data_IF_692469211743
#
_entry.id   IF_692469211743
#
_cell.length_a   1.000
_cell.length_b   1.000
_cell.length_c   1.000
_cell.angle_alpha   90.00
_cell.angle_beta   90.00
_cell.angle_gamma   90.00
#
_symmetry.space_group_name_H-M   'P 1'
#
loop_
_entity.id
_entity.type
_entity.pdbx_description
1 polymer ?
#
# COMPACT_ATOMS: atom_id res chain seq x y z
N UNK A 1 29.58 22.66 -9.62
CA UNK A 1 28.55 21.60 -10.68
C UNK A 1 27.37 23.37 -11.34
N UNK A 2 27.22 23.39 -12.44
CA UNK A 2 26.37 24.40 -12.76
C UNK A 2 25.67 23.40 -14.19
N UNK A 3 24.65 23.82 -14.01
CA UNK A 3 23.41 23.11 -15.16
C UNK A 3 23.55 24.56 -16.41
N UNK A 4 23.61 24.41 -17.48
CA UNK A 4 23.52 25.01 -18.49
C UNK A 4 22.73 25.13 -19.12
N UNK A 5 21.31 26.03 -18.98
CA UNK A 5 20.58 25.48 -20.06
C UNK A 5 20.27 26.36 -21.30
N UNK A 6 19.95 25.79 -22.74
CA UNK A 6 19.20 27.07 -23.67
C UNK A 6 18.10 27.65 -23.36
N UNK A 7 18.09 28.67 -23.36
CA UNK A 7 16.95 29.83 -23.23
C UNK A 7 16.51 30.38 -24.55
N UNK A 8 15.48 31.04 -24.92
CA UNK A 8 15.64 31.96 -26.18
C UNK A 8 16.03 33.01 -26.03
N UNK A 9 16.37 33.70 -25.15
CA UNK A 9 17.80 34.94 -24.89
C UNK A 9 19.01 34.04 -24.81
N UNK A 10 19.22 32.88 -25.13
CA UNK A 10 20.96 32.90 -24.94
C UNK A 10 21.22 31.61 -23.44
N UNK A 11 22.47 31.30 -23.49
CA UNK A 11 22.85 29.62 -22.52
C UNK A 11 22.40 30.63 -20.61
N UNK A 12 21.76 29.93 -20.22
CA UNK A 12 22.14 30.84 -19.10
C UNK A 12 22.95 29.83 -18.28
N UNK A 13 23.97 30.03 -16.74
CA UNK A 13 24.27 29.49 -16.18
C UNK A 13 23.36 29.09 -14.93
N UNK A 14 22.93 28.18 -14.40
CA UNK A 14 22.19 27.88 -13.25
C UNK A 14 23.69 26.90 -12.00
N UNK A 15 23.17 27.87 -11.26
CA UNK A 15 23.50 26.75 -9.76
C UNK A 15 22.48 25.74 -9.54
N UNK A 16 22.39 24.49 -9.13
CA UNK A 16 21.70 23.05 -8.28
C UNK A 16 20.55 24.07 -7.40
N UNK A 17 21.11 24.97 -6.80
CA UNK A 17 19.58 25.62 -5.46
C UNK A 17 18.78 26.04 -6.75
N UNK A 18 19.61 27.69 -7.54
CA UNK A 18 19.00 28.16 -8.34
C UNK A 18 18.08 27.24 -9.54
N UNK A 19 18.10 25.87 -9.87
CA UNK A 19 17.43 24.90 -10.86
C UNK A 19 16.52 24.42 -9.91
N UNK A 20 16.51 24.31 -9.28
CA UNK A 20 15.47 23.52 -7.93
C UNK A 20 14.53 24.84 -7.77
N UNK A 21 15.38 26.24 -7.58
CA UNK A 21 13.61 27.08 -7.28
C UNK A 21 12.92 27.29 -8.72
N UNK A 22 13.51 27.17 -9.89
CA UNK A 22 13.08 27.53 -11.17
C UNK A 22 12.07 26.33 -11.16
N UNK A 23 12.38 25.29 -11.08
CA UNK A 23 11.32 23.81 -11.34
C UNK A 23 10.15 23.82 -10.21
N UNK A 24 10.47 24.15 -9.01
CA UNK A 24 9.72 24.47 -7.52
C UNK A 24 9.00 25.59 -7.02
N UNK A 25 9.73 26.44 -7.66
CA UNK A 25 9.55 27.99 -7.13
C UNK A 25 8.04 28.71 -7.64
N UNK A 26 7.45 30.12 -7.70
CA UNK A 26 6.46 30.54 -7.89
C UNK A 26 6.48 31.24 -9.33
N UNK A 27 7.61 30.90 -9.71
CA UNK A 27 7.55 31.39 -11.12
C UNK A 27 7.32 30.17 -12.29
N UNK A 28 6.24 29.95 -12.94
CA UNK A 28 5.66 28.81 -13.61
C UNK A 28 6.75 29.43 -15.02
N UNK A 29 7.73 29.43 -15.26
CA UNK A 29 8.76 28.96 -16.71
C UNK A 29 8.30 27.47 -17.13
N UNK A 30 7.49 27.60 -17.90
CA UNK A 30 7.75 26.00 -18.32
C UNK A 30 8.60 25.58 -19.15
N UNK A 31 9.09 26.36 -20.25
CA UNK A 31 10.19 26.20 -21.02
C UNK A 31 11.70 26.09 -20.43
N UNK A 32 11.75 26.73 -19.35
CA UNK A 32 12.98 26.93 -18.71
C UNK A 32 12.85 25.40 -17.83
N UNK A 33 12.05 24.93 -17.12
CA UNK A 33 11.58 23.76 -16.23
C UNK A 33 11.89 22.83 -17.50
N UNK A 34 11.92 22.49 -18.58
CA UNK A 34 11.69 21.17 -19.09
C UNK A 34 13.12 21.76 -19.52
N UNK A 35 13.66 22.58 -19.86
CA UNK A 35 15.29 22.76 -20.23
C UNK A 35 16.42 22.46 -19.32
N UNK A 36 15.89 22.60 -18.02
CA UNK A 36 16.57 22.41 -16.74
C UNK A 36 16.54 20.83 -16.44
N UNK A 37 15.57 20.03 -16.64
CA UNK A 37 15.20 18.60 -16.68
C UNK A 37 16.14 17.74 -17.38
N UNK A 38 16.11 18.32 -18.95
CA UNK A 38 16.58 17.78 -20.30
C UNK A 38 18.04 17.94 -20.40
N UNK A 39 18.74 18.74 -19.54
CA UNK A 39 19.95 19.17 -19.39
C UNK A 39 20.84 18.23 -18.50
N UNK A 40 19.68 18.26 -17.40
CA UNK A 40 20.38 17.37 -16.41
C UNK A 40 20.42 15.83 -16.41
N UNK A 41 19.52 15.16 -17.30
CA UNK A 41 19.02 14.24 -17.74
C UNK A 41 20.06 13.74 -18.60
N UNK A 42 20.63 14.46 -20.09
CA UNK A 42 21.68 14.76 -20.41
C UNK A 42 22.86 14.27 -20.34
N UNK A 43 23.37 15.12 -18.95
CA UNK A 43 24.26 14.55 -18.19
C UNK A 43 24.51 13.35 -17.01
N UNK A 44 23.10 13.42 -16.64
CA UNK A 44 23.31 12.15 -15.64
C UNK A 44 23.49 10.65 -17.28
N UNK A 45 22.97 11.24 -18.69
CA UNK A 45 23.54 10.00 -19.05
C UNK A 45 24.58 9.41 -19.77
N UNK A 46 25.16 10.74 -19.88
CA UNK A 46 26.88 10.68 -20.52
C UNK A 46 27.55 9.64 -19.84
N UNK A 47 28.62 8.99 -21.04
CA UNK A 47 29.19 7.73 -20.79
C UNK A 47 30.69 8.78 -19.93
N UNK A 48 30.55 7.90 -18.69
CA UNK A 48 31.59 7.99 -18.45
C UNK A 48 33.61 8.19 -19.10
N UNK A 49 33.74 9.42 -18.84
CA UNK A 49 35.21 9.98 -19.35
C UNK A 49 36.40 8.69 -19.36
N UNK A 50 37.30 8.55 -19.72
CA UNK A 50 38.80 7.97 -19.21
C UNK A 50 39.03 7.99 -18.27
N UNK A 51 38.78 9.44 -17.45
CA UNK A 51 39.31 10.01 -16.41
C UNK A 51 38.11 10.25 -14.99
N UNK A 52 36.75 10.02 -15.41
CA UNK A 52 35.64 10.76 -14.59
C UNK A 52 34.40 9.52 -14.24
N UNK A 53 34.49 8.32 -13.85
CA UNK A 53 33.24 7.94 -13.25
C UNK A 53 32.09 8.45 -12.66
N UNK A 54 33.02 9.34 -11.34
CA UNK A 54 32.60 10.71 -10.95
C UNK A 54 31.66 11.62 -11.37
N UNK A 55 32.19 12.17 -12.25
CA UNK A 55 31.41 12.74 -13.05
C UNK A 55 29.63 12.79 -13.11
N UNK A 56 29.73 11.18 -14.25
CA UNK A 56 27.99 10.88 -14.34
C UNK A 56 27.38 10.47 -12.94
N UNK A 57 27.96 10.20 -11.93
CA UNK A 57 27.46 9.61 -10.48
C UNK A 57 26.91 10.47 -9.60
N UNK A 58 27.73 12.05 -9.95
CA UNK A 58 27.51 13.32 -9.31
C UNK A 58 26.05 13.82 -10.42
N UNK A 59 26.16 13.64 -11.54
CA UNK A 59 24.68 13.99 -12.36
C UNK A 59 24.00 13.06 -12.39
N UNK A 60 23.54 12.07 -12.17
CA UNK A 60 22.45 11.53 -11.59
C UNK A 60 22.05 11.53 -9.88
N UNK A 61 23.26 11.56 -9.27
CA UNK A 61 22.34 12.03 -7.82
C UNK A 61 21.76 13.40 -7.49
N UNK A 62 22.56 14.32 -8.69
CA UNK A 62 21.76 15.64 -8.75
C UNK A 62 20.14 15.38 -9.53
N UNK A 63 20.31 15.03 -10.19
CA UNK A 63 18.87 14.95 -11.05
C UNK A 63 17.92 13.52 -10.16
N UNK A 64 18.39 13.07 -9.29
CA UNK A 64 17.58 12.67 -8.38
C UNK A 64 17.01 13.58 -7.22
N UNK A 65 17.70 14.15 -6.56
CA UNK A 65 18.08 15.14 -5.60
C UNK A 65 16.87 16.36 -6.54
N UNK A 66 16.79 16.84 -7.10
CA UNK A 66 15.69 17.61 -8.23
C UNK A 66 14.35 16.72 -8.27
N UNK A 67 14.15 15.34 -8.70
CA UNK A 67 13.22 14.84 -8.68
C UNK A 67 12.28 14.79 -7.28
N UNK A 68 13.61 14.76 -5.99
CA UNK A 68 12.56 14.34 -4.69
C UNK A 68 11.74 15.16 -4.29
N UNK A 69 10.96 16.61 -4.81
CA UNK A 69 10.16 17.50 -4.12
C UNK A 69 8.63 16.68 -4.53
N UNK A 70 8.91 16.17 -5.95
CA UNK A 70 8.11 15.74 -6.69
C UNK A 70 7.61 14.49 -5.94
N UNK A 71 8.61 13.33 -5.78
CA UNK A 71 8.12 12.10 -5.24
C UNK A 71 8.00 12.01 -3.99
N UNK A 72 8.07 12.70 -2.96
CA UNK A 72 8.36 13.06 -1.36
C UNK A 72 7.07 13.04 -0.94
N UNK A 73 6.51 13.50 -1.82
CA UNK A 73 4.54 13.66 -1.18
C UNK A 73 3.75 12.50 -1.66
N UNK A 74 4.53 11.78 -2.41
CA UNK A 74 3.50 10.47 -2.87
C UNK A 74 4.47 9.22 -2.15
N UNK A 75 5.88 9.67 -1.62
CA UNK A 75 6.48 8.22 -0.64
C UNK A 75 5.51 8.75 0.54
N UNK A 76 5.16 9.83 1.15
CA UNK A 76 4.80 10.36 2.27
C UNK A 76 3.16 9.57 2.75
N UNK A 77 2.67 9.80 0.83
CA UNK A 77 1.13 9.39 0.98
C UNK A 77 0.36 7.66 0.90
N UNK A 78 2.11 7.07 0.47
CA UNK A 78 1.25 5.77 0.19
C UNK A 78 1.93 5.23 1.24
N UNK A 79 3.16 5.19 2.55
CA UNK A 79 3.42 4.76 3.68
C UNK A 79 2.05 4.92 4.83
N UNK A 80 1.57 6.24 4.67
CA UNK A 80 0.47 6.41 5.23
C UNK A 80 -1.01 5.30 4.91
N UNK A 81 -1.08 5.19 3.48
CA UNK A 81 -2.09 4.10 3.30
C UNK A 81 -2.08 3.00 2.91
N UNK A 82 -0.79 2.08 2.88
CA UNK A 82 -0.58 0.91 2.82
C UNK A 82 0.59 0.54 3.49
N UNK A 83 0.90 -0.59 4.40
CA UNK A 83 2.20 -1.26 5.20
C UNK A 83 2.99 -1.40 4.40
N UNK A 84 3.47 -0.50 4.16
CA UNK A 84 4.82 -1.09 3.44
C UNK A 84 6.28 -0.12 4.37
N UNK A 85 7.56 -0.50 4.15
CA UNK A 85 8.72 -0.35 4.77
C UNK A 85 8.74 0.72 4.40
N UNK A 86 8.91 1.94 4.86
CA UNK A 86 9.40 3.32 3.94
C UNK A 86 10.66 3.17 3.53
N UNK A 87 12.10 2.24 3.71
CA UNK A 87 12.97 2.75 3.27
C UNK A 87 13.16 1.59 1.87
N UNK A 88 12.45 1.08 1.83
CA UNK A 88 12.23 -0.08 0.91
C UNK A 88 11.00 0.68 -0.33
N UNK A 89 10.63 0.97 0.21
CA UNK A 89 9.89 2.23 -0.83
C UNK A 89 10.52 3.14 -1.47
N UNK A 90 11.49 3.62 -0.46
CA UNK A 90 12.30 5.01 -0.86
C UNK A 90 13.36 4.69 -1.92
N UNK A 91 14.09 3.66 -1.33
CA UNK A 91 14.78 2.88 -2.77
C UNK A 91 14.32 2.41 -3.80
N UNK A 92 13.21 1.69 -3.71
CA UNK A 92 12.22 1.58 -4.88
C UNK A 92 12.46 2.76 -6.10
N UNK A 93 11.94 3.96 -5.08
CA UNK A 93 11.38 4.99 -5.89
C UNK A 93 13.24 5.78 -6.65
N UNK A 94 13.93 5.66 -5.64
CA UNK A 94 15.35 5.80 -6.33
C UNK A 94 15.43 5.02 -7.46
N UNK A 95 15.37 3.68 -7.55
CA UNK A 95 15.82 2.50 -8.34
C UNK A 95 15.04 3.09 -9.79
N UNK A 96 13.51 3.73 -9.48
CA UNK A 96 12.68 3.37 -10.77
C UNK A 96 13.26 5.30 -11.83
N UNK A 97 13.74 6.12 -10.53
CA UNK A 97 14.14 7.07 -10.95
C UNK A 97 15.28 7.11 -12.06
N UNK A 98 16.41 6.02 -11.29
CA UNK A 98 17.45 6.01 -12.23
C UNK A 98 17.33 5.36 -13.36
N UNK A 99 16.28 4.09 -13.29
CA UNK A 99 15.87 3.36 -14.77
C UNK A 99 14.86 4.00 -15.67
N UNK A 100 14.23 5.23 -15.67
CA UNK A 100 13.37 6.61 -16.34
C UNK A 100 14.72 7.27 -16.61
N UNK A 101 15.70 7.86 -15.90
CA UNK A 101 16.32 8.65 -16.10
C UNK A 101 17.24 7.81 -17.41
N UNK A 102 17.67 6.77 -17.56
CA UNK A 102 18.13 6.24 -18.52
C UNK A 102 17.42 5.60 -19.72
N UNK A 103 16.21 5.87 -19.63
CA UNK A 103 15.29 5.45 -20.89
C UNK A 103 14.48 6.39 -21.24
N UNK A 104 14.23 7.70 -20.88
CA UNK A 104 13.00 8.47 -21.54
C UNK A 104 13.31 9.25 -22.43
N UNK A 105 12.49 9.67 -23.18
CA UNK A 105 12.87 10.35 -24.33
C UNK A 105 13.09 11.89 -24.18
N UNK A 106 14.20 12.99 -24.80
CA UNK A 106 14.22 14.06 -24.65
C UNK A 106 13.72 15.18 -25.59
N UNK A 107 13.00 14.41 -26.55
CA UNK A 107 12.50 15.37 -27.86
C UNK A 107 10.73 15.14 -27.18
N UNK A 108 10.59 15.32 -26.15
CA UNK A 108 9.15 15.17 -25.57
C UNK A 108 8.70 16.37 -24.53
N UNK A 109 8.00 17.28 -24.99
CA UNK A 109 7.82 17.92 -23.88
C UNK A 109 7.42 17.37 -21.62
N UNK A 110 7.76 18.08 -21.45
CA UNK A 110 6.90 17.96 -19.97
C UNK A 110 7.96 16.36 -19.86
N UNK A 111 9.40 17.02 -19.78
CA UNK A 111 10.43 15.75 -19.48
C UNK A 111 10.39 15.32 -17.67
N UNK A 112 10.24 16.41 -17.37
CA UNK A 112 10.14 16.55 -15.51
C UNK A 112 9.17 15.33 -15.40
N UNK A 113 7.79 15.92 -15.36
CA UNK A 113 6.60 15.07 -15.29
C UNK A 113 6.86 13.84 -15.32
N UNK A 114 6.77 13.46 -16.49
CA UNK A 114 7.23 12.05 -17.42
C UNK A 114 8.00 11.48 -16.43
N UNK A 115 9.16 11.68 -16.03
CA UNK A 115 10.17 11.11 -14.89
C UNK A 115 9.59 10.89 -13.66
N UNK A 116 9.05 12.06 -12.61
CA UNK A 116 8.67 11.97 -11.78
C UNK A 116 7.22 10.95 -11.75
N UNK A 117 6.25 11.59 -12.76
CA UNK A 117 5.36 10.57 -12.92
C UNK A 117 5.49 8.93 -12.84
N UNK A 118 6.16 8.74 -13.84
CA UNK A 118 6.88 7.09 -13.96
C UNK A 118 7.43 6.45 -12.45
N UNK A 119 8.12 7.54 -11.85
CA UNK A 119 8.81 6.59 -10.04
C UNK A 119 7.42 6.58 -9.48
N UNK A 120 6.23 7.76 -9.20
CA UNK A 120 5.70 7.96 -8.42
C UNK A 120 4.47 6.41 -8.60
N UNK A 121 4.54 6.41 -10.54
CA UNK A 121 3.59 5.19 -10.71
C UNK A 121 4.37 3.41 -10.21
N UNK A 122 5.59 3.92 -10.25
CA UNK A 122 6.18 2.40 -9.98
C UNK A 122 6.21 2.09 -8.19
N UNK A 123 6.11 3.55 -7.75
CA UNK A 123 6.37 3.18 -6.01
C UNK A 123 4.67 3.18 -5.95
N UNK A 124 3.98 3.57 -6.49
CA UNK A 124 2.63 2.85 -5.73
C UNK A 124 2.11 1.47 -6.36
N UNK A 125 2.62 1.09 -7.11
CA UNK A 125 2.81 -0.36 -7.96
C UNK A 125 3.37 -1.58 -7.04
N UNK A 126 4.61 -1.44 -6.82
CA UNK A 126 5.58 -1.62 -5.36
C UNK A 126 4.57 -1.70 -4.11
N UNK A 127 4.24 -0.62 -3.53
CA UNK A 127 3.44 -0.54 -2.59
C UNK A 127 1.99 -1.66 -2.29
N UNK A 128 1.04 -1.64 -3.91
CA UNK A 128 0.02 -2.52 -3.62
C UNK A 128 0.62 -3.74 -3.44
N UNK A 129 1.48 -4.15 -4.52
CA UNK A 129 2.67 -5.70 -4.53
C UNK A 129 2.63 -5.86 -3.01
N UNK A 130 3.23 -5.19 -2.35
CA UNK A 130 3.87 -5.90 -0.94
C UNK A 130 2.65 -5.82 -0.07
N UNK A 131 1.93 -5.03 0.00
CA UNK A 131 0.45 -4.54 0.80
C UNK A 131 -0.55 -6.29 0.56
N UNK A 132 -0.33 -6.73 -0.74
CA UNK A 132 -1.42 -8.13 -1.10
C UNK A 132 -0.07 -9.44 -0.51
N UNK A 133 1.13 -9.49 -0.17
CA UNK A 133 1.96 -9.73 0.70
C UNK A 133 1.79 -10.30 1.91
N UNK A 134 0.74 -11.26 2.02
CA UNK A 134 0.58 -11.43 3.61
C UNK A 134 1.51 -12.12 4.25
N UNK A 135 1.93 -11.62 5.15
CA UNK A 135 3.37 -12.13 5.83
C UNK A 135 3.03 -13.20 6.52
N UNK A 136 3.37 -14.17 6.25
CA UNK A 136 3.21 -15.69 6.89
C UNK A 136 3.90 -15.47 8.17
N UNK A 137 3.04 -15.18 9.06
CA UNK A 137 3.21 -14.97 10.67
C UNK A 137 3.99 -16.47 10.99
N UNK A 138 5.09 -15.87 11.91
CA UNK A 138 5.85 -17.18 12.16
C UNK A 138 5.28 -18.35 12.11
N UNK A 139 5.34 -19.36 11.83
CA UNK A 139 4.77 -20.89 11.29
C UNK A 139 4.89 -21.32 12.72
N UNK A 140 5.62 -21.25 13.14
CA UNK A 140 6.22 -21.61 14.56
C UNK A 140 4.74 -21.26 15.37
N UNK A 141 4.22 -20.09 15.43
CA UNK A 141 3.51 -19.32 16.42
C UNK A 141 2.47 -19.84 15.84
N UNK A 142 1.80 -19.62 14.66
CA UNK A 142 0.78 -20.36 14.05
C UNK A 142 0.34 -22.17 14.21
N UNK A 143 1.63 -22.52 14.35
CA UNK A 143 1.63 -24.17 15.19
C UNK A 143 1.13 -24.33 16.82
N UNK A 144 2.17 -23.35 16.98
CA UNK A 144 1.60 -23.43 18.44
C UNK A 144 0.62 -22.93 18.78
N UNK A 145 -0.48 -21.61 18.88
CA UNK A 145 -1.50 -21.64 18.64
C UNK A 145 -2.52 -22.72 17.98
N UNK A 146 -2.17 -23.16 16.78
CA UNK A 146 -3.42 -24.23 16.46
C UNK A 146 -3.17 -25.95 17.10
N UNK A 147 -1.74 -25.82 17.35
CA UNK A 147 -1.63 -27.19 18.36
C UNK A 147 -2.13 -26.54 20.31
N UNK A 148 -1.92 -25.68 20.46
CA UNK A 148 -2.81 -25.13 21.49
C UNK A 148 -4.61 -25.38 21.63
N UNK A 149 -4.74 -25.05 20.08
CA UNK A 149 -6.69 -25.09 19.79
C UNK A 149 -6.80 -26.48 19.71
N UNK A 150 -5.97 -27.57 19.47
CA UNK A 150 -6.31 -28.96 19.15
C UNK A 150 -6.16 -30.02 20.72
N UNK A 151 -5.77 -29.37 21.34
CA UNK A 151 -5.53 -29.83 22.84
C UNK A 151 -7.09 -29.71 23.58
N UNK A 152 -8.77 -30.20 23.01
CA UNK A 152 -9.73 -30.59 23.32
C UNK A 152 -9.74 -32.14 23.21
N UNK A 153 -9.36 -32.71 24.18
CA UNK A 153 -9.53 -33.87 24.58
C UNK A 153 -11.28 -34.36 24.31
N UNK A 154 -11.72 -35.09 23.16
CA UNK A 154 -12.83 -35.24 23.09
C UNK A 154 -14.17 -35.56 23.48
N UNK A 155 -13.55 -35.72 25.23
CA UNK A 155 -14.70 -36.02 26.81
C UNK A 155 -15.16 -35.05 27.10
N UNK A 156 -14.60 -33.53 27.15
CA UNK A 156 -14.78 -32.46 27.63
C UNK A 156 -15.94 -31.39 27.20
N UNK A 157 -16.91 -31.94 26.52
CA UNK A 157 -18.24 -31.12 26.39
C UNK A 157 -19.07 -30.77 27.29
N UNK A 158 -18.23 -29.06 27.72
CA UNK A 158 -18.71 -28.57 28.89
C UNK A 158 -20.54 -28.36 28.62
N UNK A 159 -21.49 -28.42 29.92
CA UNK A 159 -22.61 -28.47 30.06
C UNK A 159 -23.10 -26.74 29.56
N UNK A 160 -22.12 -25.74 29.26
CA UNK A 160 -22.76 -24.62 28.79
C UNK A 160 -21.67 -24.30 27.28
N UNK A 161 -21.57 -25.31 26.22
CA UNK A 161 -21.02 -24.90 25.35
C UNK A 161 -21.97 -24.87 23.93
N UNK A 162 -22.79 -24.14 22.91
CA UNK A 162 -23.27 -23.79 22.20
C UNK A 162 -22.68 -24.46 20.85
N UNK A 163 -23.66 -25.10 20.12
CA UNK A 163 -23.38 -25.87 18.80
C UNK A 163 -24.21 -24.59 17.77
N UNK A 164 -23.62 -23.98 16.92
CA UNK A 164 -23.93 -23.52 15.47
C UNK A 164 -24.29 -24.30 14.39
N UNK A 165 -25.82 -24.78 14.24
CA UNK A 165 -25.49 -25.31 12.87
C UNK A 165 -26.32 -24.83 12.13
N UNK A 166 -25.60 -24.60 10.65
CA UNK A 166 -25.76 -24.35 9.22
C UNK A 166 -26.18 -25.11 8.40
N UNK A 167 -27.67 -24.93 8.30
CA UNK A 167 -28.29 -26.10 6.95
C UNK A 167 -27.88 -25.62 5.67
N UNK A 168 -27.47 -25.92 4.78
CA UNK A 168 -27.39 -25.38 3.13
C UNK A 168 -28.45 -25.99 2.66
N UNK A 169 -28.81 -24.86 1.72
CA UNK A 169 -29.86 -24.80 0.92
C UNK A 169 -29.67 -26.04 -0.26
N UNK A 170 -31.29 -26.46 -0.45
CA UNK A 170 -31.18 -27.79 -1.29
C UNK A 170 -31.10 -27.65 -2.41
N UNK A 171 -29.56 -26.93 -2.95
CA UNK A 171 -29.43 -26.44 -4.55
C UNK A 171 -28.13 -27.33 -4.61
N UNK A 172 -27.97 -27.56 -5.52
CA UNK A 172 -26.99 -28.53 -6.45
C UNK A 172 -26.14 -27.53 -6.27
N UNK A 173 -25.99 -26.10 -6.23
CA UNK A 173 -24.43 -25.16 -6.16
C UNK A 173 -23.92 -24.95 -4.69
N UNK A 174 -24.87 -25.55 -3.76
CA UNK A 174 -24.15 -25.32 -2.05
C UNK A 174 -23.53 -26.09 -1.94
N UNK A 175 -22.72 -25.63 -0.89
CA UNK A 175 -21.64 -25.78 -0.10
C UNK A 175 -22.80 -27.70 0.62
N UNK A 176 -21.24 -28.45 0.81
CA UNK A 176 -21.75 -30.03 1.13
C UNK A 176 -21.39 -30.85 2.31
N UNK A 177 -20.69 -29.79 2.84
CA UNK A 177 -19.73 -30.00 4.38
C UNK A 177 -20.59 -29.21 5.45
N UNK A 178 -20.90 -29.62 6.56
CA UNK A 178 -21.27 -28.95 7.77
C UNK A 178 -20.07 -28.35 8.13
N UNK A 179 -19.73 -26.79 8.24
CA UNK A 179 -18.91 -26.02 9.28
C UNK A 179 -19.24 -26.04 10.32
N UNK A 180 -18.10 -26.36 11.24
CA UNK A 180 -17.95 -26.06 12.62
C UNK A 180 -16.91 -24.64 13.06
N UNK A 181 -17.51 -23.78 13.44
CA UNK A 181 -16.76 -22.58 14.22
C UNK A 181 -17.46 -22.35 15.86
N UNK A 182 -15.91 -22.35 16.22
CA UNK A 182 -15.73 -22.09 17.53
C UNK A 182 -15.70 -20.38 17.83
N UNK A 183 -16.34 -19.80 18.47
CA UNK A 183 -17.15 -18.80 18.48
C UNK A 183 -15.47 -18.11 19.47
N UNK A 184 -14.77 -16.85 19.05
CA UNK A 184 -14.03 -16.37 20.06
C UNK A 184 -14.82 -15.64 21.28
N UNK A 185 -14.17 -15.98 22.62
CA UNK A 185 -14.69 -15.09 23.60
C UNK A 185 -14.77 -13.41 23.45
N UNK A 186 -14.33 -12.63 22.56
CA UNK A 186 -14.37 -11.50 22.21
C UNK A 186 -15.90 -11.12 21.40
N UNK A 187 -16.18 -12.24 20.70
CA UNK A 187 -17.61 -12.36 19.91
C UNK A 187 -18.41 -12.54 20.74
N UNK A 188 -18.31 -13.41 21.95
CA UNK A 188 -19.78 -13.78 22.79
C UNK A 188 -19.58 -12.19 24.20
N UNK A 189 -18.36 -11.68 24.07
CA UNK A 189 -18.35 -10.30 24.68
C UNK A 189 -19.50 -9.32 23.87
N UNK A 190 -19.10 -9.13 22.57
CA UNK A 190 -20.21 -8.21 21.82
C UNK A 190 -21.49 -8.78 21.69
N UNK A 191 -21.68 -9.74 21.80
CA UNK A 191 -23.40 -10.25 21.72
C UNK A 191 -24.12 -10.05 23.33
N UNK A 192 -23.26 -10.32 24.33
CA UNK A 192 -23.44 -9.47 25.49
C UNK A 192 -23.39 -8.15 25.45
N UNK A 193 -22.50 -7.02 24.76
CA UNK A 193 -22.92 -5.41 24.90
C UNK A 193 -23.99 -5.33 24.34
N UNK A 194 -24.55 -6.20 23.07
CA UNK A 194 -25.56 -6.42 22.22
C UNK A 194 -27.01 -6.32 22.68
N UNK A 195 -27.12 -7.49 23.78
CA UNK A 195 -27.85 -7.47 24.70
C UNK A 195 -28.27 -6.46 25.89
N UNK A 196 -27.11 -6.28 26.11
CA UNK A 196 -27.55 -5.20 27.24
C UNK A 196 -27.69 -3.41 26.73
N UNK A 197 -27.11 -3.80 25.45
CA UNK A 197 -27.65 -2.01 24.99
C UNK A 197 -29.16 -2.20 24.68
N UNK A 198 -29.47 -3.45 24.36
CA UNK A 198 -31.22 -3.76 23.48
C UNK A 198 -32.06 -3.72 25.43
N UNK A 199 -31.29 -3.88 26.44
CA UNK A 199 -32.10 -3.68 27.69
C UNK A 199 -31.96 -1.84 28.22
N UNK A 200 -31.22 -1.49 27.67
CA UNK A 200 -31.03 -0.15 27.76
C UNK A 200 -31.29 0.91 26.67
N UNK A 201 -32.07 0.28 26.03
CA UNK A 201 -32.91 0.88 25.11
C UNK A 201 -31.66 1.81 23.95
N UNK A 202 -30.52 1.52 24.11
CA UNK A 202 -29.19 2.04 22.94
C UNK A 202 -29.05 1.08 21.77
N UNK A 203 -30.55 0.65 21.43
CA UNK A 203 -30.21 -0.16 20.25
C UNK A 203 -29.89 0.22 18.67
N UNK A 204 -30.33 1.88 18.70
CA UNK A 204 -30.18 2.71 17.87
C UNK A 204 -28.73 2.76 17.66
N UNK A 205 -27.58 2.93 18.41
CA UNK A 205 -26.55 3.73 18.49
C UNK A 205 -25.79 2.71 17.86
N UNK A 206 -25.88 0.97 18.57
CA UNK A 206 -25.20 0.16 18.35
C UNK A 206 -24.98 -0.50 16.04
N UNK A 207 -26.80 -0.25 15.81
CA UNK A 207 -27.27 -0.59 14.70
C UNK A 207 -26.71 0.46 13.18
N UNK A 208 -26.46 1.38 14.11
CA UNK A 208 -25.80 2.77 13.43
C UNK A 208 -24.03 1.97 12.19
N UNK A 209 -23.51 1.45 13.70
CA UNK A 209 -21.76 0.94 13.30
C UNK A 209 -22.10 -0.10 12.43
N UNK A 210 -22.84 -0.55 12.00
CA UNK A 210 -22.82 -1.84 11.39
C UNK A 210 -24.70 -1.94 10.30
N UNK A 211 -24.05 -1.53 9.06
CA UNK A 211 -24.53 -1.95 7.74
C UNK A 211 -23.83 -2.83 7.18
N UNK A 212 -24.37 -3.63 7.02
CA UNK A 212 -23.99 -4.75 5.92
C UNK A 212 -25.44 -4.60 5.05
N UNK A 213 -25.31 -4.40 3.72
CA UNK A 213 -26.40 -4.21 3.34
C UNK A 213 -27.15 -5.41 2.92
N UNK A 214 -28.58 -5.40 2.15
CA UNK A 214 -29.50 -6.58 1.76
C UNK A 214 -28.75 -7.15 0.55
N UNK A 215 -28.60 -8.67 1.38
CA UNK A 215 -27.72 -8.92 -0.11
C UNK A 215 -28.63 -10.20 0.23
N UNK A 216 -28.59 -11.50 -0.57
CA UNK A 216 -29.41 -12.65 -1.31
C UNK A 216 -29.25 -13.86 0.34
N UNK A 217 -30.04 -14.14 0.83
CA UNK A 217 -30.28 -14.74 2.14
C UNK A 217 -29.35 -16.34 1.51
N UNK A 218 -28.33 -16.28 2.23
CA UNK A 218 -26.86 -17.65 2.00
C UNK A 218 -27.54 -18.70 2.96
N UNK A 219 -28.54 -19.13 3.48
CA UNK A 219 -28.80 -19.93 4.71
C UNK A 219 -29.61 -19.14 5.95
N UNK A 220 -29.93 -20.44 6.68
CA UNK A 220 -30.92 -20.33 8.23
C UNK A 220 -29.76 -20.60 9.12
N UNK A 221 -29.40 -20.17 10.14
CA UNK A 221 -28.89 -20.22 11.25
C UNK A 221 -29.69 -20.54 12.68
N UNK A 222 -29.28 -21.68 13.22
CA UNK A 222 -29.86 -22.30 14.34
C UNK A 222 -28.56 -22.64 15.59
N UNK A 223 -28.74 -22.14 16.37
CA UNK A 223 -28.11 -22.21 18.06
C UNK A 223 -28.97 -22.91 18.28
N UNK A 224 -28.01 -24.25 19.03
CA UNK A 224 -28.44 -25.19 20.17
C UNK A 224 -27.55 -25.34 21.00
N UNK A 225 -28.00 -25.85 22.24
CA UNK A 225 -26.89 -25.84 23.34
C UNK A 225 -26.11 -27.64 22.79
N UNK A 226 -25.15 -27.78 23.51
CA UNK A 226 -24.30 -29.14 23.16
C UNK A 226 -24.49 -30.28 23.70
N UNK A 227 -25.04 -31.34 22.79
CA UNK A 227 -25.40 -32.54 23.57
C UNK A 227 -27.13 -32.27 23.57
N UNK A 228 -27.64 -31.98 22.78
CA UNK A 228 -29.16 -31.84 22.85
C UNK A 228 -29.56 -32.96 21.30
N UNK A 229 -29.95 -34.15 21.93
CA UNK A 229 -30.79 -34.99 20.79
C UNK A 229 -31.34 -34.45 19.10
N UNK A 230 -30.68 -35.36 18.54
CA UNK A 230 -31.12 -35.06 17.29
C UNK A 230 -32.85 -35.41 16.76
#
# INVERSE_FOLDING_TARGET
MEIVVRVEQGVRRLLPQAAREVLYGATLDEQLRDEVWREAVVRARQKPDRKGATSKEVWRLLTIWLALPGVYRTVHRVTSLLPVDRHDLEAEVVLALLEVIGTTDLDRSDVGGTIVRAAVNRAWGYARQTALEVPVVDIASIAAVRNACTSMDPGSVSENDWELHIEPPSRPDGLAAPLHFTVSRTTIEGERLGALAERLGLRDVVLRARRPGEGPVIGTLSLRPAGAAR
#
